data_IF_204839899364
#
_entry.id   IF_204839899364
#
_cell.length_a   1.000
_cell.length_b   1.000
_cell.length_c   1.000
_cell.angle_alpha   90.00
_cell.angle_beta   90.00
_cell.angle_gamma   90.00
#
_symmetry.space_group_name_H-M   'P 1'
#
loop_
_entity.id
_entity.type
_entity.pdbx_description
1 polymer ?
#
# COMPACT_ATOMS: atom_id res chain seq x y z
N UNK A 1 1.84 47.71 -64.09
CA UNK A 1 2.74 47.71 -63.22
C UNK A 1 2.07 46.04 -61.75
N UNK A 2 2.82 45.22 -61.89
CA UNK A 2 2.20 44.45 -61.60
C UNK A 2 2.25 44.06 -60.01
N UNK A 3 1.84 43.43 -59.26
CA UNK A 3 1.32 43.25 -57.83
C UNK A 3 2.10 42.21 -57.45
N UNK A 4 2.91 42.11 -56.50
CA UNK A 4 3.92 41.00 -56.43
C UNK A 4 3.00 40.46 -54.93
N UNK A 5 1.85 39.58 -54.84
CA UNK A 5 1.77 39.20 -53.25
C UNK A 5 2.82 37.86 -52.97
N UNK A 6 3.19 38.59 -51.69
CA UNK A 6 4.21 37.88 -50.82
C UNK A 6 3.85 36.55 -49.96
N UNK A 7 3.22 35.47 -50.77
CA UNK A 7 2.93 34.19 -50.15
C UNK A 7 3.91 33.85 -49.01
N UNK A 8 3.70 34.21 -47.69
CA UNK A 8 4.51 33.61 -46.68
C UNK A 8 4.15 32.09 -46.48
N UNK A 9 5.50 30.94 -47.05
CA UNK A 9 5.01 29.76 -46.39
C UNK A 9 4.90 29.63 -44.95
N UNK A 10 4.39 29.05 -44.60
CA UNK A 10 3.89 28.62 -43.09
C UNK A 10 4.87 27.33 -42.95
N UNK A 11 5.58 27.97 -41.81
CA UNK A 11 6.70 27.17 -41.49
C UNK A 11 5.57 26.15 -40.86
N UNK A 12 5.95 24.47 -40.84
CA UNK A 12 5.62 23.41 -40.24
C UNK A 12 5.60 23.82 -38.78
N UNK A 13 5.03 24.07 -37.87
CA UNK A 13 4.72 23.69 -36.41
C UNK A 13 5.47 22.91 -35.51
N UNK A 14 6.44 22.73 -34.48
CA UNK A 14 7.48 21.57 -34.53
C UNK A 14 6.29 20.78 -33.38
N UNK A 15 6.89 19.79 -33.26
CA UNK A 15 6.04 18.39 -33.15
C UNK A 15 5.31 18.60 -31.77
N UNK A 16 4.56 18.68 -31.52
CA UNK A 16 3.46 18.55 -30.41
C UNK A 16 4.57 17.73 -28.97
N UNK A 17 5.01 18.79 -28.08
CA UNK A 17 6.03 17.75 -27.24
C UNK A 17 5.40 17.26 -26.76
N UNK A 18 5.89 15.61 -26.66
CA UNK A 18 5.28 14.59 -25.51
C UNK A 18 5.37 14.52 -24.33
N UNK A 19 4.25 14.43 -23.61
CA UNK A 19 4.19 15.03 -22.52
C UNK A 19 5.01 14.45 -21.75
N UNK A 20 5.39 15.43 -20.42
CA UNK A 20 6.41 14.39 -19.86
C UNK A 20 6.09 13.64 -18.83
N UNK A 21 7.47 12.57 -18.97
CA UNK A 21 7.03 11.40 -18.76
C UNK A 21 6.79 11.04 -17.14
N UNK A 22 5.68 10.64 -16.67
CA UNK A 22 5.36 10.82 -15.12
C UNK A 22 6.14 9.85 -14.25
N UNK A 23 6.08 10.17 -13.02
CA UNK A 23 7.00 9.10 -12.22
C UNK A 23 6.03 8.86 -10.88
N UNK A 24 6.50 7.70 -10.68
CA UNK A 24 5.67 7.00 -9.46
C UNK A 24 6.89 5.97 -8.15
N UNK A 25 6.70 6.62 -7.30
CA UNK A 25 7.48 5.62 -6.33
C UNK A 25 6.26 4.76 -5.56
N UNK A 26 6.66 3.38 -5.53
CA UNK A 26 6.05 2.20 -5.17
C UNK A 26 6.78 1.32 -4.00
N UNK A 27 6.71 1.19 -2.87
CA UNK A 27 7.42 0.72 -1.91
C UNK A 27 6.50 -1.00 -1.82
N UNK A 28 7.66 -1.71 -1.73
CA UNK A 28 7.27 -2.92 -1.34
C UNK A 28 6.79 -3.44 -2.76
N UNK A 29 7.70 -3.33 -4.08
CA UNK A 29 7.38 -3.78 -5.20
C UNK A 29 7.72 -4.93 -5.76
N UNK A 30 8.22 -5.47 -4.77
CA UNK A 30 9.23 -6.83 -5.69
C UNK A 30 7.92 -7.77 -5.95
N UNK A 31 6.93 -7.93 -4.94
CA UNK A 31 6.10 -9.09 -5.19
C UNK A 31 4.18 -8.31 -4.90
N UNK A 32 3.41 -9.11 -5.52
CA UNK A 32 1.98 -9.23 -4.72
C UNK A 32 1.44 -7.85 -5.22
N UNK A 33 1.00 -6.75 -4.78
CA UNK A 33 0.17 -5.94 -5.07
C UNK A 33 1.36 -4.54 -5.92
N UNK A 34 2.35 -4.42 -5.00
CA UNK A 34 3.44 -3.53 -5.53
C UNK A 34 3.95 -3.56 -6.97
N UNK A 35 4.46 -5.70 -6.93
CA UNK A 35 4.34 -5.49 -8.47
C UNK A 35 3.92 -5.71 -9.60
N UNK A 36 2.41 -5.84 -9.52
CA UNK A 36 1.39 -5.97 -9.98
C UNK A 36 1.19 -4.30 -10.35
N UNK A 37 1.60 -3.27 -9.49
CA UNK A 37 1.17 -1.97 -9.53
C UNK A 37 2.50 -1.20 -10.21
N UNK A 38 3.56 -1.77 -10.17
CA UNK A 38 4.74 -1.60 -10.65
C UNK A 38 4.92 -1.97 -12.42
N UNK A 39 3.83 -3.26 -12.36
CA UNK A 39 3.75 -3.71 -14.06
C UNK A 39 2.81 -2.98 -15.04
N UNK A 40 1.58 -2.62 -14.07
CA UNK A 40 0.22 -1.68 -14.58
C UNK A 40 0.71 -0.18 -14.97
N UNK A 41 2.01 0.44 -13.85
CA UNK A 41 2.43 1.72 -14.14
C UNK A 41 3.32 1.68 -15.41
N UNK A 42 4.04 0.88 -15.58
CA UNK A 42 4.81 0.81 -16.71
C UNK A 42 4.87 0.47 -17.84
N UNK A 43 3.62 -0.35 -17.91
CA UNK A 43 2.79 -0.61 -19.39
C UNK A 43 2.22 0.83 -19.71
N UNK A 44 1.60 1.29 -18.97
CA UNK A 44 1.43 2.72 -19.10
C UNK A 44 2.21 4.20 -19.25
N UNK A 45 3.38 3.21 -19.42
CA UNK A 45 4.51 4.50 -19.60
C UNK A 45 5.01 5.35 -18.71
N UNK A 46 4.61 4.93 -17.26
CA UNK A 46 5.13 5.94 -16.24
C UNK A 46 6.92 5.27 -16.18
N UNK A 47 7.70 6.01 -15.45
CA UNK A 47 8.77 5.86 -14.95
C UNK A 47 8.50 5.30 -13.30
N UNK A 48 8.86 4.07 -13.29
CA UNK A 48 8.47 3.42 -11.47
C UNK A 48 10.17 3.50 -10.39
N UNK A 49 9.73 3.83 -9.84
CA UNK A 49 10.56 3.84 -8.37
C UNK A 49 10.37 2.45 -7.80
N UNK A 50 10.90 1.65 -7.73
CA UNK A 50 9.89 0.20 -6.87
C UNK A 50 11.04 -0.17 -5.98
N UNK A 51 10.89 -0.06 -4.29
CA UNK A 51 11.36 -0.28 -3.66
C UNK A 51 11.02 -2.04 -3.52
N UNK A 52 12.19 -2.76 -2.63
CA UNK A 52 12.24 -3.83 -1.80
C UNK A 52 13.00 -4.18 -1.18
N UNK A 53 13.46 -5.02 -0.36
CA UNK A 53 13.81 -5.22 0.99
C UNK A 53 15.17 -6.01 0.69
N UNK A 54 16.49 -5.58 1.17
CA UNK A 54 17.99 -6.09 0.73
C UNK A 54 17.76 -7.29 0.66
N UNK A 55 18.38 -8.34 -0.25
CA UNK A 55 18.18 -9.53 -0.34
C UNK A 55 16.92 -10.00 -0.58
N UNK A 56 15.99 -9.25 -1.37
CA UNK A 56 14.88 -9.95 -1.90
C UNK A 56 14.67 -10.23 -3.32
N UNK A 57 14.46 -11.19 -3.80
CA UNK A 57 14.25 -11.31 -5.04
C UNK A 57 13.52 -10.54 -6.14
N UNK A 58 14.03 -9.39 -6.72
CA UNK A 58 13.63 -8.12 -7.17
C UNK A 58 13.48 -8.34 -9.36
N UNK A 59 13.87 -9.75 -9.52
CA UNK A 59 14.29 -10.08 -11.26
C UNK A 59 13.17 -9.99 -11.79
N UNK A 60 11.46 -9.85 -11.25
CA UNK A 60 10.55 -9.62 -11.83
C UNK A 60 10.18 -8.07 -11.86
N UNK A 61 10.86 -7.41 -11.27
CA UNK A 61 10.78 -5.74 -11.01
C UNK A 61 11.83 -4.96 -12.06
N UNK A 62 13.23 -5.90 -11.98
CA UNK A 62 13.97 -5.15 -13.22
C UNK A 62 13.77 -6.05 -14.60
N UNK A 63 12.62 -6.84 -14.54
CA UNK A 63 12.44 -6.92 -16.19
C UNK A 63 11.44 -5.66 -16.70
N UNK A 64 10.88 -4.99 -16.12
CA UNK A 64 10.37 -3.80 -16.13
C UNK A 64 10.41 -2.56 -16.76
N UNK A 65 9.91 -2.21 -17.87
CA UNK A 65 10.78 -0.71 -18.82
C UNK A 65 10.34 0.32 -18.08
N UNK A 66 11.48 1.01 -17.61
CA UNK A 66 11.69 2.27 -17.13
C UNK A 66 11.54 2.25 -15.79
N UNK A 67 11.99 1.06 -14.92
CA UNK A 67 12.26 1.20 -13.51
C UNK A 67 13.10 1.07 -13.06
N UNK A 68 13.77 1.58 -11.76
CA UNK A 68 14.86 1.87 -10.91
C UNK A 68 14.45 1.03 -9.75
N UNK A 69 14.88 0.18 -9.87
CA UNK A 69 14.83 -0.57 -8.04
C UNK A 69 15.71 -0.25 -7.24
N UNK A 70 15.63 0.11 -5.75
CA UNK A 70 16.14 0.58 -4.82
C UNK A 70 16.08 -0.49 -3.75
N UNK A 71 16.68 -1.35 -2.79
CA UNK A 71 17.06 -2.00 -2.02
C UNK A 71 16.77 -1.03 -0.53
N UNK A 72 16.29 -1.08 0.25
CA UNK A 72 15.13 -0.50 1.51
C UNK A 72 14.48 -1.17 2.49
N UNK A 73 15.22 -0.82 3.44
CA UNK A 73 14.60 -1.88 4.77
C UNK A 73 14.03 0.00 5.19
N UNK A 74 12.39 -0.10 5.09
CA UNK A 74 11.73 1.27 5.78
C UNK A 74 11.72 1.35 7.33
N UNK A 75 12.07 0.10 7.84
CA UNK A 75 12.49 0.83 9.44
C UNK A 75 14.24 1.04 10.17
N UNK A 76 14.54 1.15 8.79
CA UNK A 76 16.09 1.91 8.75
C UNK A 76 16.05 3.42 8.69
N UNK A 77 16.00 4.00 9.15
CA UNK A 77 16.63 5.97 9.40
C UNK A 77 17.32 6.31 8.17
N UNK A 78 18.48 5.27 8.06
CA UNK A 78 19.43 5.57 7.30
C UNK A 78 19.25 5.27 5.44
N UNK A 79 18.22 4.36 5.59
CA UNK A 79 17.77 3.76 4.82
C UNK A 79 16.70 4.48 3.48
N UNK A 80 15.84 4.56 4.92
CA UNK A 80 14.67 5.79 4.35
C UNK A 80 15.38 7.27 3.47
N UNK A 81 16.71 7.16 4.43
CA UNK A 81 17.30 8.62 3.69
C UNK A 81 17.69 8.55 2.57
N UNK A 82 18.08 7.37 2.14
CA UNK A 82 19.24 7.48 0.95
C UNK A 82 17.97 7.17 -0.12
N UNK A 83 16.54 6.48 0.22
CA UNK A 83 15.48 6.43 -0.61
C UNK A 83 14.93 7.93 -0.83
N UNK A 84 15.23 8.28 -0.02
CA UNK A 84 13.96 9.73 0.02
C UNK A 84 14.68 10.87 -0.80
N UNK A 85 16.25 10.76 -0.62
CA UNK A 85 17.35 11.47 -1.68
C UNK A 85 17.16 11.35 -2.75
N UNK A 86 17.17 10.04 -3.24
CA UNK A 86 17.11 9.55 -4.70
C UNK A 86 15.49 9.87 -5.24
N UNK A 87 14.79 9.64 -4.33
CA UNK A 87 13.33 10.29 -5.04
C UNK A 87 13.11 11.93 -5.36
N UNK A 88 13.62 12.21 -4.04
CA UNK A 88 14.00 13.99 -4.49
C UNK A 88 14.61 14.19 -5.50
N UNK A 89 15.94 13.84 -6.07
CA UNK A 89 16.10 14.04 -6.97
C UNK A 89 15.81 13.70 -8.60
N UNK A 90 14.86 13.20 -8.54
CA UNK A 90 14.35 13.14 -9.58
C UNK A 90 13.42 14.10 -9.75
N UNK A 91 13.28 14.38 -11.78
CA UNK A 91 12.54 15.70 -11.81
C UNK A 91 11.79 15.87 -11.64
N UNK A 92 10.61 14.81 -11.62
CA UNK A 92 9.34 14.91 -11.09
C UNK A 92 8.77 13.99 -10.14
N UNK A 93 7.46 13.93 -9.59
CA UNK A 93 7.24 12.66 -8.87
C UNK A 93 5.51 13.32 -8.83
N UNK A 94 4.80 12.31 -9.72
CA UNK A 94 3.32 11.94 -10.01
C UNK A 94 2.47 11.24 -8.70
N UNK A 95 3.40 10.30 -8.49
CA UNK A 95 2.75 9.72 -7.50
C UNK A 95 3.65 8.76 -6.77
N UNK A 96 2.78 8.00 -5.29
CA UNK A 96 3.33 7.62 -4.00
C UNK A 96 2.43 6.68 -3.80
N UNK A 97 2.89 5.32 -4.11
CA UNK A 97 2.14 4.03 -3.96
C UNK A 97 2.63 3.72 -2.60
N UNK A 98 1.97 4.11 -1.22
CA UNK A 98 2.71 3.64 0.06
C UNK A 98 2.03 2.00 0.15
N UNK A 99 2.86 0.37 -0.35
CA UNK A 99 1.98 -0.42 -0.43
C UNK A 99 2.81 -1.62 0.76
N UNK A 100 3.76 -1.43 1.07
CA UNK A 100 4.79 -2.20 2.14
C UNK A 100 3.76 -2.27 3.04
N UNK A 101 4.01 -3.45 3.35
CA UNK A 101 3.14 -4.02 4.75
C UNK A 101 3.81 -5.36 5.29
N UNK A 102 3.63 -5.30 6.13
CA UNK A 102 4.13 -7.02 7.35
C UNK A 102 2.73 -6.96 8.20
N UNK A 103 2.49 -8.36 8.29
CA UNK A 103 1.56 -8.89 9.66
C UNK A 103 2.22 -10.09 10.06
N UNK A 104 2.19 -9.75 11.40
CA UNK A 104 2.36 -10.97 12.34
C UNK A 104 1.67 -10.76 12.94
N UNK A 105 0.77 -12.24 13.01
CA UNK A 105 -0.12 -12.76 13.58
C UNK A 105 -0.36 -13.17 14.84
N UNK A 106 -1.04 -13.08 16.58
CA UNK A 106 -0.43 -13.67 17.43
C UNK A 106 -1.76 -13.05 18.50
N UNK A 107 -1.77 -13.63 19.60
CA UNK A 107 -2.58 -12.87 20.68
C UNK A 107 -1.79 -12.29 21.27
N UNK A 108 -2.51 -10.60 21.81
CA UNK A 108 -1.42 -9.87 22.43
C UNK A 108 -1.01 -10.20 23.60
N UNK A 109 -1.44 -11.17 24.43
CA UNK A 109 -0.52 -11.63 25.96
C UNK A 109 0.70 -12.25 25.38
N UNK A 110 0.55 -13.04 23.93
CA UNK A 110 1.95 -13.47 23.45
C UNK A 110 2.95 -13.25 22.62
N UNK A 111 2.18 -11.81 21.78
CA UNK A 111 2.99 -11.52 20.73
C UNK A 111 3.84 -10.42 21.72
N UNK A 112 5.38 -10.76 20.93
CA UNK A 112 6.87 -9.62 21.28
C UNK A 112 6.69 -8.65 20.69
N UNK A 113 6.50 -7.88 21.68
CA UNK A 113 6.69 -5.79 21.90
C UNK A 113 7.18 -5.89 20.68
N UNK A 114 8.40 -5.78 20.12
CA UNK A 114 9.55 -5.75 19.28
C UNK A 114 8.37 -6.10 17.46
N UNK A 115 7.84 -6.95 17.34
CA UNK A 115 6.79 -7.23 16.35
C UNK A 115 6.01 -6.31 16.52
N UNK A 116 5.22 -6.28 17.53
CA UNK A 116 4.28 -5.10 17.89
C UNK A 116 4.58 -3.44 16.89
N UNK A 117 6.31 -3.31 17.53
CA UNK A 117 6.65 -1.92 17.26
C UNK A 117 7.10 -1.75 15.60
N UNK A 118 7.57 -3.18 15.56
CA UNK A 118 8.09 -3.57 13.67
C UNK A 118 6.84 -3.27 12.59
N UNK A 119 5.51 -3.84 13.25
CA UNK A 119 4.19 -3.61 12.19
C UNK A 119 3.71 -1.91 12.17
N UNK A 120 4.15 -1.09 13.32
CA UNK A 120 3.61 0.22 13.55
C UNK A 120 4.43 0.77 12.51
N UNK A 121 5.78 0.64 12.29
CA UNK A 121 7.06 1.30 11.81
C UNK A 121 6.30 1.06 10.27
N UNK A 122 6.47 -0.35 9.91
CA UNK A 122 6.50 -0.42 8.63
C UNK A 122 4.80 -0.22 8.01
N UNK A 123 3.83 -0.03 8.74
CA UNK A 123 2.74 0.06 8.25
C UNK A 123 2.24 1.21 8.15
N UNK A 124 2.67 2.18 9.56
CA UNK A 124 2.35 3.61 9.36
C UNK A 124 3.12 4.56 9.21
N UNK A 125 4.48 4.06 10.32
CA UNK A 125 5.00 5.44 10.61
C UNK A 125 6.10 5.95 9.30
N UNK A 126 6.52 4.78 8.94
CA UNK A 126 7.05 4.87 7.00
C UNK A 126 6.37 5.54 6.37
N UNK A 127 4.86 4.97 5.91
CA UNK A 127 4.46 5.56 5.31
C UNK A 127 3.85 7.53 5.52
N UNK A 128 3.88 7.82 6.80
CA UNK A 128 3.48 8.98 7.26
C UNK A 128 4.66 10.19 6.70
N UNK A 129 6.42 9.17 7.43
CA UNK A 129 7.71 10.13 7.09
C UNK A 129 7.53 10.33 5.60
N UNK A 130 7.24 9.32 4.72
CA UNK A 130 7.56 9.26 3.12
C UNK A 130 6.56 10.34 2.59
N UNK A 131 5.04 10.59 3.47
CA UNK A 131 3.92 11.36 2.79
C UNK A 131 4.78 13.13 3.21
N UNK A 132 5.07 13.14 4.38
CA UNK A 132 5.69 14.35 4.88
C UNK A 132 6.79 15.03 4.22
N UNK A 133 7.91 13.47 3.72
CA UNK A 133 9.04 14.33 2.47
C UNK A 133 8.57 14.63 1.22
N UNK A 134 7.81 14.02 0.83
CA UNK A 134 7.81 13.82 -0.64
C UNK A 134 6.45 14.84 -0.68
N UNK A 135 5.64 15.47 -0.12
CA UNK A 135 4.56 15.85 -0.26
C UNK A 135 4.74 17.69 -1.37
N UNK A 136 5.89 18.11 -1.17
CA UNK A 136 6.61 19.14 -2.11
C UNK A 136 6.52 18.63 -3.34
N UNK A 137 7.12 17.96 -3.79
CA UNK A 137 7.46 17.09 -5.09
C UNK A 137 5.94 17.04 -5.88
N UNK A 138 4.92 16.23 -4.85
CA UNK A 138 3.88 16.39 -5.12
C UNK A 138 3.01 17.52 -5.68
N UNK A 139 2.91 18.31 -4.91
CA UNK A 139 2.67 19.84 -5.02
C UNK A 139 2.94 20.50 -6.31
N UNK A 140 4.32 20.21 -6.27
CA UNK A 140 4.74 20.71 -8.07
C UNK A 140 4.22 19.93 -9.41
N UNK A 141 3.37 19.12 -9.38
CA UNK A 141 3.06 18.38 -10.16
C UNK A 141 1.55 18.45 -9.87
N UNK A 142 0.58 18.40 -8.89
CA UNK A 142 -0.68 18.23 -8.72
C UNK A 142 -0.86 16.53 -8.63
N UNK A 143 0.55 15.69 -8.11
CA UNK A 143 0.32 14.49 -8.50
C UNK A 143 -0.93 14.09 -7.18
N UNK A 144 -0.57 12.59 -6.54
CA UNK A 144 -1.68 11.96 -5.50
C UNK A 144 -0.69 10.91 -4.86
N UNK A 145 -1.22 10.49 -4.33
CA UNK A 145 -0.60 9.52 -2.88
C UNK A 145 -1.71 8.33 -2.96
N UNK A 146 -1.71 7.28 -3.02
CA UNK A 146 -2.66 5.59 -2.43
C UNK A 146 -1.43 5.13 -1.47
N UNK A 147 -2.43 5.21 -0.74
CA UNK A 147 -1.95 4.13 0.69
C UNK A 147 -3.11 2.89 0.96
N UNK A 148 -2.02 1.99 0.68
CA UNK A 148 -2.92 0.57 0.63
C UNK A 148 -2.96 0.20 2.30
N UNK A 149 -4.25 0.29 3.05
CA UNK A 149 -4.83 -0.49 4.15
C UNK A 149 -4.79 -1.33 4.30
N UNK A 150 -6.07 -1.98 4.65
CA UNK A 150 -7.05 -3.25 4.70
C UNK A 150 -8.26 -3.06 5.45
N UNK A 151 -9.14 -3.93 5.09
CA UNK A 151 -10.11 -3.96 6.30
C UNK A 151 -9.82 -4.52 7.31
N UNK A 152 -9.47 -4.90 7.79
CA UNK A 152 -9.01 -5.34 9.09
C UNK A 152 -7.98 -3.86 9.91
N UNK A 153 -8.65 -2.53 9.27
CA UNK A 153 -7.97 -1.83 9.96
C UNK A 153 -9.62 -0.90 10.46
N UNK A 154 -10.55 -1.09 10.28
CA UNK A 154 -12.19 -1.11 10.38
C UNK A 154 -12.27 -1.93 11.82
N UNK A 155 -11.86 -3.03 11.51
CA UNK A 155 -12.94 -4.38 12.73
C UNK A 155 -11.62 -4.98 12.96
N UNK A 156 -10.35 -5.32 14.02
CA UNK A 156 -9.71 -5.77 14.18
C UNK A 156 -10.31 -7.38 14.55
N UNK A 157 -9.46 -8.12 13.90
CA UNK A 157 -10.00 -9.56 14.29
C UNK A 157 -8.78 -10.45 15.27
N UNK A 158 -9.37 -11.88 15.89
CA UNK A 158 -8.71 -11.80 16.99
C UNK A 158 -7.19 -12.52 16.34
N UNK A 159 -6.05 -12.66 17.26
CA UNK A 159 -4.56 -12.73 16.71
C UNK A 159 -4.68 -11.82 15.31
N UNK A 160 -5.10 -11.20 15.00
CA UNK A 160 -5.10 -9.81 14.25
C UNK A 160 -4.80 -8.48 14.23
N UNK A 161 -4.70 -8.43 15.84
CA UNK A 161 -4.89 -7.07 16.99
C UNK A 161 -3.81 -5.80 16.67
N UNK A 162 -2.43 -6.75 16.42
CA UNK A 162 -1.14 -5.80 16.30
C UNK A 162 -1.42 -5.20 14.49
N UNK A 163 -1.97 -5.75 13.67
CA UNK A 163 -2.00 -5.60 12.09
C UNK A 163 -2.80 -4.73 12.28
N UNK A 164 -4.21 -5.11 12.56
CA UNK A 164 -5.23 -3.94 12.33
C UNK A 164 -5.43 -3.06 13.36
N UNK A 165 -4.95 -2.34 14.34
CA UNK A 165 -4.18 -1.71 15.10
C UNK A 165 -3.47 -0.41 13.90
N UNK A 166 -2.14 -0.84 13.45
CA UNK A 166 -1.45 -0.48 12.49
C UNK A 166 -2.32 0.08 11.51
N UNK A 167 -3.18 -0.71 10.58
CA UNK A 167 -3.92 -0.45 9.85
C UNK A 167 -4.89 0.70 9.70
N UNK A 168 -5.55 0.54 11.32
CA UNK A 168 -6.36 1.88 11.81
C UNK A 168 -5.86 2.96 12.09
N UNK A 169 -4.41 3.01 12.35
CA UNK A 169 -3.80 4.16 12.96
C UNK A 169 -3.07 5.32 10.75
N UNK A 170 -3.07 3.59 10.08
CA UNK A 170 -2.63 4.54 8.69
C UNK A 170 -3.95 5.01 8.35
N UNK A 171 -5.22 4.80 8.43
CA UNK A 171 -6.21 5.26 7.96
C UNK A 171 -6.84 5.91 8.68
N UNK A 172 -6.57 6.85 9.43
CA UNK A 172 -6.74 7.68 10.66
C UNK A 172 -5.80 8.83 10.24
N UNK A 173 -4.53 8.27 9.74
CA UNK A 173 -2.89 9.23 9.58
C UNK A 173 -3.82 10.03 7.77
N UNK A 174 -4.04 8.67 7.03
CA UNK A 174 -4.53 9.34 5.80
C UNK A 174 -5.95 10.20 5.61
N UNK A 175 -6.42 10.10 6.13
CA UNK A 175 -7.80 10.92 6.69
C UNK A 175 -7.61 12.31 6.80
N UNK A 176 -6.68 12.39 8.39
CA UNK A 176 -6.05 13.88 8.52
C UNK A 176 -5.10 14.40 7.41
N UNK A 177 -4.05 13.53 6.72
CA UNK A 177 -3.27 13.93 5.64
C UNK A 177 -4.30 15.05 4.32
N UNK A 178 -5.72 13.90 4.44
CA UNK A 178 -6.24 14.43 2.94
C UNK A 178 -7.01 15.69 3.40
N UNK A 179 -7.52 15.85 4.21
CA UNK A 179 -7.87 17.32 5.15
C UNK A 179 -6.65 18.04 5.06
N UNK A 180 -5.61 18.14 5.33
CA UNK A 180 -4.47 18.88 5.62
C UNK A 180 -4.29 19.34 4.35
N UNK A 181 -3.87 18.63 3.39
CA UNK A 181 -3.45 18.83 2.06
C UNK A 181 -4.97 19.54 0.94
N UNK A 182 -6.30 19.69 1.12
CA UNK A 182 -7.23 20.05 0.43
C UNK A 182 -6.49 21.23 -0.07
N UNK A 183 -7.00 21.27 -1.40
CA UNK A 183 -6.67 22.59 -1.91
C UNK A 183 -5.22 22.70 -2.93
N UNK A 184 -4.56 22.11 -2.11
CA UNK A 184 -3.10 22.14 -2.35
C UNK A 184 -3.06 21.09 -4.28
N UNK A 185 -3.33 20.78 -5.19
CA UNK A 185 -3.83 20.07 -5.82
C UNK A 185 -3.34 18.78 -5.89
N UNK A 186 -2.60 18.17 -4.74
CA UNK A 186 -2.54 16.62 -4.48
C UNK A 186 -3.53 16.13 -3.74
N UNK A 187 -3.87 14.46 -4.67
CA UNK A 187 -4.97 14.31 -3.99
C UNK A 187 -4.23 12.67 -2.89
N UNK A 188 -5.19 12.10 -2.36
CA UNK A 188 -4.82 11.66 -1.19
C UNK A 188 -6.09 10.49 -0.87
N UNK A 189 -5.71 9.07 -1.40
CA UNK A 189 -6.74 7.72 -1.36
C UNK A 189 -6.01 6.84 -0.68
N UNK A 190 -7.29 6.03 -0.19
CA UNK A 190 -7.04 5.12 0.47
C UNK A 190 -7.78 3.63 0.37
N UNK A 191 -6.22 2.29 -0.14
CA UNK A 191 -7.37 1.42 -0.81
C UNK A 191 -7.48 0.44 0.63
N UNK A 192 -8.95 -0.14 0.72
CA UNK A 192 -8.89 -1.11 1.83
C UNK A 192 -8.92 -2.88 1.44
N UNK A 193 -8.05 -3.32 1.39
CA UNK A 193 -8.65 -4.40 1.00
C UNK A 193 -9.12 -5.85 1.82
N UNK A 194 -9.90 -6.74 1.26
CA UNK A 194 -10.18 -7.79 1.69
C UNK A 194 -8.86 -8.99 1.47
N UNK A 195 -9.04 -9.96 1.45
CA UNK A 195 -8.18 -10.87 1.37
C UNK A 195 -7.81 -11.05 -0.10
N UNK A 196 -6.11 -11.07 -0.51
CA UNK A 196 -5.67 -10.45 -1.71
C UNK A 196 -4.74 -12.11 -1.81
N UNK A 197 -4.47 -12.53 -3.11
CA UNK A 197 -3.65 -13.91 -3.47
C UNK A 197 -2.35 -12.95 -3.61
N UNK A 198 -2.13 -12.77 -2.65
CA UNK A 198 0.05 -12.54 -2.91
C UNK A 198 0.46 -13.65 -1.26
N UNK A 199 2.09 -13.51 -1.19
CA UNK A 199 2.90 -13.77 -0.58
C UNK A 199 2.34 -13.22 1.32
N UNK A 200 1.90 -12.23 1.43
CA UNK A 200 1.48 -11.76 2.57
C UNK A 200 0.71 -13.09 3.44
N UNK A 201 0.29 -13.53 3.08
CA UNK A 201 -0.49 -14.87 3.30
C UNK A 201 0.14 -15.88 4.15
N UNK A 202 1.17 -16.75 3.17
CA UNK A 202 2.12 -17.34 3.46
C UNK A 202 3.02 -16.95 4.55
N UNK A 203 3.60 -15.69 4.48
CA UNK A 203 4.80 -15.28 5.41
C UNK A 203 3.89 -14.78 6.68
N UNK A 204 2.35 -14.12 7.20
CA UNK A 204 2.08 -14.25 8.14
C UNK A 204 1.81 -15.63 8.79
N UNK A 205 1.36 -16.77 8.23
CA UNK A 205 1.05 -17.67 8.71
C UNK A 205 2.10 -18.29 9.66
N UNK A 206 3.70 -18.18 8.46
CA UNK A 206 4.91 -18.65 8.89
C UNK A 206 5.67 -17.70 10.25
N UNK A 207 5.07 -16.25 10.31
CA UNK A 207 5.70 -15.45 11.28
C UNK A 207 4.32 -16.21 12.59
N UNK A 208 3.02 -16.22 12.59
CA UNK A 208 2.15 -16.77 13.17
C UNK A 208 3.01 -17.76 14.01
N UNK A 209 3.20 -19.29 13.19
CA UNK A 209 3.59 -20.30 14.09
C UNK A 209 5.00 -19.86 15.14
N UNK A 210 5.81 -19.39 14.47
CA UNK A 210 6.89 -18.69 15.10
C UNK A 210 6.69 -17.93 16.47
N UNK A 211 6.03 -16.80 16.14
CA UNK A 211 5.02 -16.39 17.18
C UNK A 211 4.90 -17.61 18.41
N UNK A 212 3.76 -18.28 18.28
CA UNK A 212 3.40 -19.39 19.35
C UNK A 212 4.10 -20.54 19.30
N UNK A 213 5.46 -20.91 18.86
CA UNK A 213 6.70 -21.83 19.37
C UNK A 213 7.28 -20.56 20.19
N UNK A 214 7.45 -19.70 19.98
CA UNK A 214 8.60 -18.88 21.09
C UNK A 214 7.21 -18.38 22.23
N UNK A 215 6.33 -18.85 22.67
CA UNK A 215 5.50 -18.34 23.71
C UNK A 215 5.82 -19.82 24.65
N UNK A 216 5.91 -19.09 25.94
CA UNK A 216 5.65 -19.77 26.90
C UNK A 216 4.41 -21.03 26.83
N UNK A 217 4.75 -22.38 27.50
CA UNK A 217 4.05 -23.77 27.10
C UNK A 217 2.51 -23.62 27.53
N UNK A 218 2.51 -22.64 28.90
CA UNK A 218 1.42 -22.40 29.57
C UNK A 218 0.31 -21.49 28.88
N UNK A 219 1.25 -20.33 28.11
CA UNK A 219 0.18 -19.27 27.39
C UNK A 219 -0.07 -19.73 25.58
N UNK A 220 0.97 -20.48 25.55
CA UNK A 220 0.70 -21.22 24.30
C UNK A 220 -0.27 -22.19 24.04
N UNK A 221 -0.71 -22.58 25.20
CA UNK A 221 -1.78 -24.06 25.33
C UNK A 221 -3.17 -22.86 25.54
N UNK A 222 -3.47 -22.05 25.61
CA UNK A 222 -4.81 -21.23 25.48
C UNK A 222 -4.72 -20.47 23.91
N UNK A 223 -3.96 -20.86 23.69
CA UNK A 223 -4.14 -19.98 22.07
C UNK A 223 -3.88 -20.59 20.72
N UNK A 224 -2.97 -21.99 21.15
CA UNK A 224 -2.88 -22.46 19.80
C UNK A 224 -3.62 -22.78 19.12
N UNK A 225 -4.86 -23.74 19.85
CA UNK A 225 -5.87 -24.60 18.82
C UNK A 225 -6.88 -23.23 18.27
N UNK A 226 -7.20 -22.62 18.63
CA UNK A 226 -7.80 -21.09 18.49
C UNK A 226 -7.15 -20.32 16.87
N UNK A 227 -6.01 -20.11 17.39
CA UNK A 227 -4.91 -19.55 16.10
C UNK A 227 -4.67 -20.42 15.14
N UNK A 228 -4.83 -21.67 15.20
CA UNK A 228 -4.25 -22.56 13.92
C UNK A 228 -5.87 -22.63 13.21
N UNK A 229 -7.17 -22.70 14.13
CA UNK A 229 -8.06 -22.61 13.33
C UNK A 229 -8.36 -21.23 12.77
N UNK A 230 -8.01 -20.64 13.06
CA UNK A 230 -8.21 -18.76 12.21
C UNK A 230 -7.09 -18.96 11.03
N UNK A 231 -6.16 -19.76 11.30
CA UNK A 231 -5.24 -19.80 9.96
C UNK A 231 -6.16 -20.54 8.56
N UNK A 232 -5.96 -21.77 8.93
CA UNK A 232 -7.08 -22.76 8.16
C UNK A 232 -8.30 -21.77 7.68
N UNK A 233 -9.24 -21.20 8.27
CA UNK A 233 -9.75 -20.00 7.85
C UNK A 233 -9.57 -19.04 6.75
N UNK A 234 -8.58 -18.26 7.24
CA UNK A 234 -7.44 -17.51 6.46
C UNK A 234 -7.28 -18.41 4.68
N UNK A 235 -6.41 -19.62 4.60
CA UNK A 235 -6.34 -19.99 3.64
C UNK A 235 -7.49 -20.41 2.58
N UNK A 236 -8.77 -20.64 3.52
CA UNK A 236 -9.81 -20.97 2.86
C UNK A 236 -10.49 -19.73 2.21
N UNK A 237 -10.35 -18.55 2.74
CA UNK A 237 -10.37 -17.43 2.28
C UNK A 237 -9.63 -16.97 1.29
N UNK A 238 -8.68 -17.18 1.44
CA UNK A 238 -7.91 -17.47 0.21
C UNK A 238 -7.90 -17.61 -1.35
N UNK A 239 -8.61 -18.49 -1.48
CA UNK A 239 -9.14 -19.25 -2.52
C UNK A 239 -10.18 -18.53 -3.63
N UNK A 240 -10.59 -17.61 -2.70
CA UNK A 240 -11.67 -17.08 -3.50
C UNK A 240 -11.00 -15.53 -3.22
N UNK A 241 -10.22 -14.89 -3.08
CA UNK A 241 -9.04 -13.73 -2.58
C UNK A 241 -9.23 -13.25 -3.88
N UNK A 242 -9.40 -11.59 -4.03
CA UNK A 242 -8.73 -10.47 -5.04
C UNK A 242 -7.55 -10.97 -5.87
N UNK A 243 -6.55 -10.59 -6.97
CA UNK A 243 -5.94 -10.84 -7.66
C UNK A 243 -5.00 -9.76 -7.45
N UNK A 244 -4.17 -9.34 -6.97
CA UNK A 244 -3.27 -8.21 -7.28
C UNK A 244 -3.44 -7.54 -8.23
N UNK A 245 -3.68 -7.49 -9.58
CA UNK A 245 -3.45 -7.11 -10.90
C UNK A 245 -5.19 -6.22 -10.60
N UNK A 246 -6.09 -6.65 -9.97
CA UNK A 246 -7.12 -5.87 -9.84
C UNK A 246 -7.45 -4.57 -8.91
N UNK A 247 -6.46 -4.90 -7.41
CA UNK A 247 -5.59 -3.99 -6.97
C UNK A 247 -4.96 -2.58 -7.69
N UNK A 248 -3.85 -3.32 -8.66
CA UNK A 248 -2.98 -2.57 -9.63
C UNK A 248 -4.17 -1.96 -10.33
N UNK A 249 -5.08 -2.25 -11.16
CA UNK A 249 -5.59 -1.32 -12.35
C UNK A 249 -6.54 -0.46 -11.22
N UNK A 250 -7.32 -0.96 -9.92
CA UNK A 250 -7.75 0.66 -9.58
C UNK A 250 -6.81 1.74 -8.77
N UNK A 251 -5.43 1.39 -8.92
CA UNK A 251 -4.59 2.14 -7.87
C UNK A 251 -4.45 2.91 -9.65
N UNK A 252 -3.54 2.22 -10.70
CA UNK A 252 -3.75 3.43 -11.99
C UNK A 252 -4.90 4.14 -12.21
N UNK A 253 -6.24 3.72 -11.97
CA UNK A 253 -7.87 4.37 -12.37
C UNK A 253 -7.34 5.89 -10.98
N UNK A 254 -6.93 5.23 -9.97
CA UNK A 254 -7.31 6.53 -8.82
C UNK A 254 -5.92 7.74 -9.17
N UNK A 255 -5.01 7.04 -10.36
CA UNK A 255 -3.75 8.48 -10.29
C UNK A 255 -4.29 9.00 -11.30
N UNK A 256 -5.23 8.20 -12.23
CA UNK A 256 -5.62 8.97 -13.89
C UNK A 256 -6.68 9.82 -13.50
N UNK A 257 -7.26 9.64 -12.41
CA UNK A 257 -8.35 10.35 -11.85
C UNK A 257 -7.93 11.74 -11.04
N UNK A 258 -8.39 13.17 -11.74
CA UNK A 258 -8.51 13.89 -11.00
C UNK A 258 -9.05 14.41 -9.72
N UNK A 259 -10.08 14.02 -9.24
CA UNK A 259 -10.81 14.05 -7.83
C UNK A 259 -11.12 12.65 -7.46
N UNK A 260 -10.31 11.58 -7.19
CA UNK A 260 -10.62 10.30 -6.71
C UNK A 260 -11.81 10.12 -4.83
N UNK A 261 -11.94 9.51 -5.05
CA UNK A 261 -12.64 8.60 -4.01
C UNK A 261 -11.75 8.56 -2.80
N UNK A 262 -11.76 9.34 -1.43
CA UNK A 262 -11.47 8.88 -0.45
C UNK A 262 -10.71 7.79 -0.23
N UNK A 263 -11.73 7.14 -0.56
CA UNK A 263 -11.42 5.76 0.51
C UNK A 263 -12.23 4.39 -0.73
N UNK A 264 -11.33 2.87 -0.82
CA UNK A 264 -11.78 2.27 -1.68
C UNK A 264 -12.18 1.00 -1.50
N UNK A 265 -13.09 0.58 -0.99
CA UNK A 265 -12.81 -0.78 -0.55
C UNK A 265 -13.11 -1.98 -1.47
N UNK A 266 -12.73 -3.56 -1.69
CA UNK A 266 -12.12 -4.27 -2.08
C UNK A 266 -12.09 -5.81 -2.01
N UNK A 267 -12.99 -6.86 -2.51
CA UNK A 267 -13.39 -7.82 -1.68
C UNK A 267 -14.83 -8.10 -1.13
N UNK A 268 -15.01 -8.97 -1.07
CA UNK A 268 -16.14 -9.49 0.33
C UNK A 268 -15.51 -8.91 1.23
N UNK A 269 -14.91 -9.61 2.11
CA UNK A 269 -14.63 -9.38 3.48
C UNK A 269 -14.12 -7.88 3.65
N UNK A 270 -13.77 -6.89 3.12
CA UNK A 270 -13.74 -5.95 3.15
C UNK A 270 -14.80 -4.82 3.30
N UNK A 271 -15.88 -5.10 2.48
CA UNK A 271 -17.19 -4.82 2.81
C UNK A 271 -17.87 -5.66 3.99
N UNK A 272 -17.65 -6.51 4.34
CA UNK A 272 -18.20 -7.28 5.35
C UNK A 272 -17.75 -6.47 6.30
N UNK A 273 -16.31 -6.43 6.52
CA UNK A 273 -15.99 -5.75 7.51
C UNK A 273 -16.85 -3.90 7.77
N UNK A 274 -16.51 -3.39 6.64
CA UNK A 274 -16.89 -2.33 6.69
C UNK A 274 -18.37 -1.86 7.31
N UNK A 275 -19.70 -3.20 7.20
CA UNK A 275 -20.85 -3.29 7.45
C UNK A 275 -20.79 -3.50 9.09
N UNK A 276 -19.33 -4.52 9.34
CA UNK A 276 -19.53 -4.78 11.36
C UNK A 276 -19.13 -3.59 11.55
N UNK A 277 -18.59 -3.01 10.87
CA UNK A 277 -17.99 -1.45 11.86
C UNK A 277 -18.75 0.02 12.11
N UNK A 278 -20.23 -0.52 11.60
CA UNK A 278 -21.06 0.42 11.55
C UNK A 278 -22.04 0.29 12.54
N UNK A 279 -21.79 -1.29 13.28
CA UNK A 279 -22.42 -1.64 14.31
C UNK A 279 -22.40 -1.15 16.11
N UNK A 280 -23.26 -1.13 16.50
CA UNK A 280 -22.94 -0.86 17.86
C UNK A 280 -21.77 -1.65 18.26
N UNK A 281 -20.82 -1.06 19.58
CA UNK A 281 -19.82 -1.43 19.92
C UNK A 281 -19.89 -3.27 20.19
N UNK A 282 -20.89 -3.52 21.33
CA UNK A 282 -21.56 -4.17 21.72
C UNK A 282 -22.17 -5.25 20.70
N UNK A 283 -22.57 -5.02 19.91
CA UNK A 283 -22.58 -6.47 18.50
C UNK A 283 -21.60 -6.77 17.62
N UNK A 284 -20.62 -5.47 17.65
CA UNK A 284 -19.62 -5.59 16.75
C UNK A 284 -18.48 -6.49 17.65
N UNK A 285 -18.37 -6.53 19.16
CA UNK A 285 -18.03 -7.12 19.97
C UNK A 285 -18.28 -9.06 20.05
N UNK A 286 -19.93 -9.17 20.00
CA UNK A 286 -20.27 -10.33 19.86
C UNK A 286 -20.14 -11.53 18.57
N UNK A 287 -19.29 -10.22 17.23
CA UNK A 287 -19.33 -10.92 16.19
C UNK A 287 -17.93 -11.23 16.38
N UNK A 288 -17.42 -10.26 16.47
CA UNK A 288 -15.43 -10.59 16.46
C UNK A 288 -15.27 -11.77 17.64
N UNK A 289 -15.77 -12.02 18.77
CA UNK A 289 -16.05 -13.14 19.68
C UNK A 289 -16.46 -14.61 19.04
N UNK A 290 -17.38 -14.72 17.99
CA UNK A 290 -17.59 -15.60 17.36
C UNK A 290 -16.63 -16.07 16.49
N UNK A 291 -15.88 -15.57 16.19
CA UNK A 291 -14.76 -15.46 14.80
C UNK A 291 -13.70 -16.11 15.35
N UNK A 292 -12.91 -16.09 16.39
CA UNK A 292 -12.57 -16.42 17.38
C UNK A 292 -12.92 -17.69 18.34
N UNK A 293 -13.91 -18.61 18.23
CA UNK A 293 -14.23 -20.03 18.12
C UNK A 293 -13.99 -20.85 16.88
#
# INVERSE_FOLDING_TARGET
MASRRNARRLEPSPPSGTAPTRTALITGAATGIGLATARALSENGWRVIGTALPGQDVTSLRDLDRTTVLEVDLTDDESLRVLLDAVVAQPRLDAVVSNAGLAVPGPIEGLPADQLRRQLEINTIAPAVLARALLPQLRATGGGMVFVGAGQGRVALPFGGAYGASKAALAALTDALRAEVAGSGVSVSLIEPGAVRTGILTDSTARGHEVLDGMPADVAGHYRAPMLATFQRAEQAFRTAAAPEDIARLIATILDTRTPKPRHLIGREARALALIALLPSSWRARIVQRLAR
#
